data_IF_412508099263
#
_entry.id   IF_412508099263
#
_cell.length_a   1.000
_cell.length_b   1.000
_cell.length_c   1.000
_cell.angle_alpha   90.00
_cell.angle_beta   90.00
_cell.angle_gamma   90.00
#
_symmetry.space_group_name_H-M   'P 1'
#
loop_
_entity.id
_entity.type
_entity.pdbx_description
1 polymer ?
#
# COMPACT_ATOMS: atom_id res chain seq x y z
N UNK A 1 -23.71 4.59 -14.44
CA UNK A 1 -23.33 5.50 -15.50
C UNK A 1 -22.03 5.67 -15.13
N UNK A 2 -21.05 5.69 -16.38
CA UNK A 2 -19.41 5.18 -16.40
C UNK A 2 -18.84 6.78 -15.19
N UNK A 3 -19.46 7.73 -15.56
CA UNK A 3 -19.11 8.53 -14.64
C UNK A 3 -19.10 8.80 -13.04
N UNK A 4 -20.26 8.03 -12.70
CA UNK A 4 -20.30 7.54 -11.62
C UNK A 4 -19.12 6.57 -10.95
N UNK A 5 -19.68 5.63 -11.54
CA UNK A 5 -18.52 4.09 -11.11
C UNK A 5 -16.41 4.94 -11.48
N UNK A 6 -16.58 6.16 -12.15
CA UNK A 6 -15.43 6.25 -11.69
C UNK A 6 -15.17 7.40 -10.50
N UNK A 7 -16.14 7.84 -10.24
CA UNK A 7 -16.00 8.98 -9.06
C UNK A 7 -16.04 8.29 -7.70
N UNK A 8 -16.64 7.53 -7.88
CA UNK A 8 -16.99 6.14 -6.86
C UNK A 8 -15.70 5.47 -6.20
N UNK A 9 -14.83 5.60 -7.42
CA UNK A 9 -13.05 4.26 -7.29
C UNK A 9 -12.10 5.97 -7.37
N UNK A 10 -11.85 7.30 -7.72
CA UNK A 10 -11.88 7.97 -7.16
C UNK A 10 -11.77 8.45 -5.48
N UNK A 11 -13.39 8.62 -5.37
CA UNK A 11 -13.30 8.68 -4.37
C UNK A 11 -12.71 7.45 -3.11
N UNK A 12 -12.59 6.50 -3.53
CA UNK A 12 -12.07 5.18 -2.72
C UNK A 12 -10.71 5.40 -2.48
N UNK A 13 -10.10 6.37 -3.71
CA UNK A 13 -8.25 6.59 -3.59
C UNK A 13 -7.96 7.15 -2.75
N UNK A 14 -8.95 8.28 -2.86
CA UNK A 14 -8.31 9.39 -1.82
C UNK A 14 -8.84 9.22 -0.03
N UNK A 15 -9.59 8.17 0.28
CA UNK A 15 -9.65 7.40 1.49
C UNK A 15 -8.40 6.77 1.59
N UNK A 16 -8.31 5.76 0.48
CA UNK A 16 -7.07 4.88 0.92
C UNK A 16 -5.83 5.96 1.06
N UNK A 17 -5.10 7.21 0.30
CA UNK A 17 -4.41 7.99 1.04
C UNK A 17 -4.60 8.33 2.33
N UNK A 18 -5.62 8.67 2.18
CA UNK A 18 -6.07 9.74 3.88
C UNK A 18 -5.78 8.40 5.26
N UNK A 19 -6.37 7.67 4.60
CA UNK A 19 -6.06 6.13 6.12
C UNK A 19 -4.45 6.31 5.70
N UNK A 20 -3.61 5.95 5.08
CA UNK A 20 -2.15 5.56 5.01
C UNK A 20 -1.60 6.84 5.76
N UNK A 21 -2.14 7.73 5.67
CA UNK A 21 -1.27 9.53 5.99
C UNK A 21 -1.72 9.03 7.27
N UNK A 22 -2.58 8.92 7.95
CA UNK A 22 -3.50 8.62 9.08
C UNK A 22 -2.75 8.19 10.05
N UNK A 23 -2.18 6.53 9.38
CA UNK A 23 -1.24 5.91 10.82
C UNK A 23 0.22 6.17 10.39
N UNK A 24 0.84 7.67 9.48
CA UNK A 24 2.08 7.87 10.21
C UNK A 24 3.03 7.89 11.22
N UNK A 25 3.95 7.43 11.58
CA UNK A 25 4.01 7.07 13.09
C UNK A 25 3.43 6.37 14.06
N UNK A 26 3.07 5.33 13.13
CA UNK A 26 2.11 4.46 14.15
C UNK A 26 3.38 3.19 14.06
N UNK A 27 3.30 2.21 15.54
CA UNK A 27 4.63 1.06 15.77
C UNK A 27 4.13 0.30 14.85
N UNK A 28 5.52 0.09 14.13
CA UNK A 28 5.93 -1.55 13.87
C UNK A 28 5.76 -2.71 14.64
N UNK A 29 4.66 -3.55 14.37
CA UNK A 29 4.94 -4.82 15.41
C UNK A 29 4.36 -6.09 14.20
N UNK A 30 5.24 -7.52 13.82
CA UNK A 30 5.28 -8.17 13.21
C UNK A 30 3.47 -8.96 13.38
N UNK A 31 3.08 -9.25 12.71
CA UNK A 31 1.90 -9.79 12.76
C UNK A 31 0.77 -9.11 12.80
N UNK A 32 0.50 -7.87 13.02
CA UNK A 32 -0.10 -6.92 13.28
C UNK A 32 -0.74 -6.22 12.06
N UNK A 33 -1.88 -6.09 11.88
CA UNK A 33 -2.60 -5.51 11.07
C UNK A 33 -3.62 -4.10 11.84
N UNK A 34 -3.23 -3.49 12.49
CA UNK A 34 -3.94 -2.24 12.81
C UNK A 34 -4.78 -2.46 14.44
N UNK A 35 -5.27 -1.52 14.63
CA UNK A 35 -5.11 -0.51 14.37
C UNK A 35 -4.26 0.82 14.07
N UNK A 36 -3.27 0.11 15.48
CA UNK A 36 -2.22 1.40 16.22
C UNK A 36 -1.32 0.73 15.74
N UNK A 37 -0.71 -0.72 15.14
CA UNK A 37 0.43 -1.58 15.50
C UNK A 37 0.49 -2.36 14.17
N UNK A 38 1.36 -2.30 13.21
CA UNK A 38 1.12 -2.72 11.65
C UNK A 38 2.64 -3.02 11.66
N UNK A 39 2.72 -4.65 10.63
CA UNK A 39 3.74 -4.75 9.58
C UNK A 39 3.23 -4.42 8.54
N UNK A 40 4.04 -4.31 7.29
CA UNK A 40 4.09 -4.03 5.84
C UNK A 40 2.61 -4.38 5.34
N UNK A 41 2.45 -5.56 5.16
CA UNK A 41 1.41 -6.36 4.76
C UNK A 41 -0.08 -6.59 5.59
N UNK A 42 0.19 -5.75 7.20
CA UNK A 42 -0.79 -5.50 7.84
C UNK A 42 -1.49 -4.13 7.40
N UNK A 43 -0.66 -3.05 7.31
CA UNK A 43 -0.97 -1.57 6.50
C UNK A 43 -1.77 -1.94 5.53
N UNK A 44 -1.00 -2.56 4.89
CA UNK A 44 -2.18 -2.84 3.40
C UNK A 44 -3.41 -3.45 3.89
N UNK A 45 -3.26 -4.58 4.79
CA UNK A 45 -4.74 -4.76 4.85
C UNK A 45 -5.71 -3.87 5.68
N UNK A 46 -5.33 -2.85 6.32
CA UNK A 46 -5.88 -2.10 7.42
C UNK A 46 -6.76 -1.17 5.73
N UNK A 47 -5.65 -0.47 4.95
CA UNK A 47 -5.95 0.65 4.13
C UNK A 47 -7.18 -0.40 3.02
N UNK A 48 -6.92 -1.44 2.65
CA UNK A 48 -7.51 -2.00 1.72
C UNK A 48 -9.33 -2.35 2.08
N UNK A 49 -9.70 -2.38 3.72
CA UNK A 49 -10.33 -2.96 4.21
C UNK A 49 -11.42 -1.45 4.27
N UNK A 50 -10.33 -0.42 4.76
CA UNK A 50 -11.18 0.82 5.19
C UNK A 50 -11.69 1.34 3.81
N UNK A 51 -10.45 1.39 3.14
CA UNK A 51 -11.21 2.23 1.83
C UNK A 51 -11.86 1.48 0.71
N UNK A 52 -11.51 0.12 0.75
CA UNK A 52 -12.04 -0.53 -0.51
C UNK A 52 -13.30 -1.65 0.13
N UNK A 53 -12.92 -1.63 1.33
CA UNK A 53 -14.14 -2.94 1.82
C UNK A 53 -13.54 -4.31 0.91
N UNK A 54 -12.13 -4.40 1.05
CA UNK A 54 -11.53 -5.43 0.19
C UNK A 54 -11.03 -6.14 1.45
N UNK A 55 -10.99 -7.73 1.65
CA UNK A 55 -9.62 -8.64 2.53
C UNK A 55 -8.69 -8.57 1.29
N UNK A 56 -7.70 -8.59 2.22
CA UNK A 56 -6.14 -9.28 1.69
C UNK A 56 -5.66 -10.22 2.51
N UNK A 57 -5.11 -10.98 1.71
CA UNK A 57 -4.21 -11.99 2.90
C UNK A 57 -3.27 -11.56 3.75
N UNK A 58 -2.98 -11.23 4.95
CA UNK A 58 -1.29 -10.83 5.59
C UNK A 58 -0.43 -11.72 5.03
N UNK A 59 0.24 -11.15 3.86
CA UNK A 59 1.45 -11.72 3.46
C UNK A 59 1.89 -10.94 2.12
N UNK A 60 2.12 -10.09 1.96
CA UNK A 60 2.84 -9.41 1.09
C UNK A 60 3.39 -9.88 -0.43
N UNK A 61 3.81 -11.23 -0.43
CA UNK A 61 3.78 -11.94 -1.56
C UNK A 61 2.32 -12.35 -1.74
N UNK A 62 1.31 -12.91 -1.64
CA UNK A 62 0.13 -13.26 -1.04
C UNK A 62 -0.60 -11.84 -1.92
N UNK A 63 -0.46 -11.04 -1.61
CA UNK A 63 -1.10 -9.96 -1.80
C UNK A 63 -0.72 -9.23 -3.35
N UNK A 64 0.61 -9.09 -3.46
CA UNK A 64 0.75 -9.09 -4.68
C UNK A 64 -0.08 -10.20 -5.91
N UNK A 65 -0.38 -11.40 -5.33
CA UNK A 65 -0.96 -12.64 -5.89
C UNK A 65 -1.92 -11.94 -6.71
N UNK A 66 -2.58 -11.58 -5.66
CA UNK A 66 -4.30 -11.71 -5.75
C UNK A 66 -4.72 -10.03 -5.89
N UNK A 67 -4.04 -9.03 -6.16
CA UNK A 67 -3.93 -7.83 -7.28
C UNK A 67 -3.90 -7.82 -8.69
N UNK A 68 -4.36 -6.84 -9.09
CA UNK A 68 -4.16 -6.17 -10.75
C UNK A 68 -3.30 -5.90 -10.71
N UNK A 69 -2.33 -6.50 -11.99
CA UNK A 69 -0.53 -5.78 -12.15
C UNK A 69 -1.07 -4.45 -12.71
N UNK A 70 -0.60 -3.39 -12.31
CA UNK A 70 -0.61 -2.26 -13.15
C UNK A 70 1.26 -2.24 -13.19
N UNK A 71 1.36 -0.99 -14.53
CA UNK A 71 2.39 -0.51 -14.34
C UNK A 71 2.50 0.88 -14.46
N UNK A 72 4.11 0.97 -13.96
CA UNK A 72 4.85 2.40 -13.36
C UNK A 72 3.74 3.20 -14.42
N UNK A 73 3.94 3.27 -15.23
CA UNK A 73 3.35 4.78 -15.94
C UNK A 73 2.15 4.72 -16.00
N UNK A 74 1.22 3.91 -15.11
CA UNK A 74 -0.65 3.92 -14.68
C UNK A 74 -0.68 3.73 -12.98
N UNK A 75 0.44 4.12 -12.48
CA UNK A 75 0.46 3.65 -11.17
C UNK A 75 -0.09 5.35 -10.46
N UNK A 76 -1.22 5.00 -9.52
CA UNK A 76 -2.20 6.37 -9.13
C UNK A 76 -1.80 5.76 -7.26
N UNK A 77 -2.22 6.94 -6.62
CA UNK A 77 -2.48 6.83 -5.25
C UNK A 77 -3.38 5.93 -4.75
N UNK A 78 -2.89 5.52 -3.85
CA UNK A 78 -4.03 3.98 -3.09
C UNK A 78 -3.79 2.85 -4.07
N UNK A 79 -3.04 2.79 -5.45
CA UNK A 79 -2.47 1.59 -5.33
C UNK A 79 -1.76 0.77 -4.50
N UNK A 80 -1.07 -0.36 -4.29
CA UNK A 80 -0.27 -1.06 -3.62
C UNK A 80 1.19 -1.30 -4.40
N UNK A 81 2.44 -1.13 -3.49
CA UNK A 81 3.75 -0.82 -4.23
C UNK A 81 4.66 -2.07 -3.33
N UNK A 82 5.14 -2.86 -4.44
CA UNK A 82 5.39 -3.99 -3.97
C UNK A 82 6.84 -4.28 -4.16
N UNK A 83 7.92 -5.05 -3.37
CA UNK A 83 9.31 -4.79 -3.26
C UNK A 83 10.04 -6.00 -3.39
N UNK A 84 11.29 -6.25 -3.24
CA UNK A 84 11.51 -7.38 -3.78
C UNK A 84 10.85 -8.24 -4.92
N UNK A 85 11.50 -9.51 -5.08
CA UNK A 85 10.68 -10.28 -6.08
C UNK A 85 9.19 -10.56 -5.93
N UNK A 86 8.59 -10.14 -6.37
CA UNK A 86 6.78 -10.34 -6.50
C UNK A 86 6.36 -10.09 -5.20
N UNK A 87 6.73 -8.91 -4.57
CA UNK A 87 6.71 -8.45 -3.22
C UNK A 87 7.25 -9.63 -2.06
N UNK A 88 8.11 -10.45 -1.87
CA UNK A 88 8.51 -11.56 -1.25
C UNK A 88 8.82 -10.64 0.28
N UNK A 89 9.21 -9.31 0.44
CA UNK A 89 9.39 -8.45 1.58
C UNK A 89 9.28 -7.69 1.84
N UNK A 90 8.16 -6.74 0.96
CA UNK A 90 7.58 -5.20 1.79
C UNK A 90 6.82 -5.09 0.59
N UNK A 91 5.69 -4.35 0.87
CA UNK A 91 4.78 -3.77 0.37
C UNK A 91 4.45 -2.39 1.09
N UNK A 92 4.08 -1.14 0.70
CA UNK A 92 3.54 -0.27 0.82
C UNK A 92 2.55 0.69 0.44
N UNK A 93 1.83 1.18 0.39
CA UNK A 93 0.29 2.39 -0.14
C UNK A 93 1.20 3.43 -0.49
N UNK A 94 1.13 3.44 -2.27
CA UNK A 94 1.48 4.67 -2.90
C UNK A 94 0.02 5.07 -2.87
N UNK A 95 1.23 6.82 -2.44
CA UNK A 95 0.27 8.65 -2.06
C UNK A 95 0.63 9.52 -3.19
N UNK A 96 1.12 8.85 -4.37
CA UNK A 96 1.49 10.09 -5.00
C UNK A 96 3.02 10.81 -5.04
N UNK A 97 3.26 11.24 -6.33
CA UNK A 97 4.40 11.84 -6.60
C UNK A 97 6.20 11.23 -6.02
N UNK A 98 5.67 9.85 -6.81
CA UNK A 98 6.73 8.70 -5.98
C UNK A 98 6.90 7.95 -4.33
N UNK A 99 6.32 8.34 -3.62
CA UNK A 99 6.17 8.57 -2.69
C UNK A 99 5.21 7.49 -1.78
N UNK A 100 5.18 6.40 -1.16
CA UNK A 100 4.31 5.61 -0.27
C UNK A 100 4.04 5.65 1.39
N UNK A 101 3.32 5.18 1.97
CA UNK A 101 3.28 5.41 2.97
C UNK A 101 3.37 3.87 3.23
N UNK A 102 4.15 3.03 4.35
CA UNK A 102 4.80 1.92 4.78
C UNK A 102 5.03 1.27 5.75
N UNK A 103 4.81 0.30 6.66
CA UNK A 103 5.31 -0.36 7.93
C UNK A 103 6.87 -0.47 7.61
N UNK A 104 7.28 0.13 7.86
CA UNK A 104 9.04 -0.21 7.16
C UNK A 104 10.03 -1.43 8.32
N UNK A 105 9.85 -1.30 9.30
CA UNK A 105 10.37 -2.14 11.12
C UNK A 105 10.62 -1.42 12.06
N UNK A 106 10.31 -2.35 13.07
CA UNK A 106 10.31 -1.60 14.84
C UNK A 106 11.51 -0.45 14.89
N UNK A 107 12.56 0.04 14.49
CA UNK A 107 12.60 1.15 14.72
C UNK A 107 11.91 2.50 14.08
N UNK A 108 11.57 2.35 13.03
CA UNK A 108 11.11 3.37 12.10
C UNK A 108 9.16 3.45 11.94
N UNK A 109 9.22 2.60 12.49
CA UNK A 109 7.69 2.58 12.38
C UNK A 109 6.83 2.68 10.68
N UNK A 110 5.84 3.31 10.79
CA UNK A 110 5.04 3.58 9.83
C UNK A 110 5.50 5.03 9.08
N UNK A 111 6.36 4.65 8.31
CA UNK A 111 6.46 6.58 7.89
C UNK A 111 6.67 6.44 5.87
N UNK A 112 6.92 7.77 5.94
CA UNK A 112 6.81 7.74 4.03
C UNK A 112 7.93 7.93 3.64
N UNK A 113 8.06 7.13 1.98
CA UNK A 113 9.31 6.93 1.86
C UNK A 113 9.20 6.78 0.11
N UNK A 114 10.78 7.20 -0.27
CA UNK A 114 10.51 7.14 -2.11
C UNK A 114 10.02 5.92 -2.59
N UNK A 115 9.50 5.57 -3.42
CA UNK A 115 8.97 4.13 -4.33
C UNK A 115 10.62 4.14 -4.88
N UNK A 116 10.82 5.05 -6.14
CA UNK A 116 11.75 5.02 -6.82
C UNK A 116 12.81 5.15 -7.57
N UNK A 117 13.58 5.84 -5.69
CA UNK A 117 14.68 6.14 -5.06
C UNK A 117 15.22 5.86 -4.28
N UNK A 118 16.18 5.56 -4.28
CA UNK A 118 16.98 5.02 -2.41
C UNK A 118 17.13 3.92 -2.69
N UNK A 119 17.06 3.39 -0.85
CA UNK A 119 17.06 2.15 -0.71
C UNK A 119 16.04 1.12 -1.50
N UNK A 120 14.59 1.25 -1.45
CA UNK A 120 13.44 0.99 -1.86
C UNK A 120 13.77 0.85 -3.71
N UNK A 121 13.96 1.79 -4.08
CA UNK A 121 14.06 2.55 -5.60
C UNK A 121 14.78 0.92 -6.68
N UNK A 122 16.02 0.48 -5.96
CA UNK A 122 16.65 -1.13 -6.65
C UNK A 122 15.83 -2.32 -6.46
N UNK A 123 14.99 -1.99 -5.51
CA UNK A 123 13.85 -3.49 -4.67
C UNK A 123 12.56 -3.38 -5.35
N UNK A 124 12.40 -2.16 -6.01
CA UNK A 124 11.06 -2.23 -6.88
C UNK A 124 10.69 -2.71 -7.71
N UNK A 125 9.51 -4.00 -7.59
CA UNK A 125 8.70 -5.01 -7.98
C UNK A 125 7.75 -5.27 -9.06
N UNK A 126 6.82 -3.99 -8.84
CA UNK A 126 5.31 -3.49 -9.06
C UNK A 126 4.48 -3.62 -8.40
N UNK A 127 3.53 -3.28 -9.14
CA UNK A 127 2.24 -2.64 -8.45
C UNK A 127 1.50 -3.15 -8.51
N UNK A 128 -0.16 -2.98 -7.79
CA UNK A 128 -1.08 -3.82 -7.73
C UNK A 128 -2.15 -3.16 -7.25
N UNK A 129 -3.33 -3.08 -7.91
CA UNK A 129 -4.60 -2.52 -7.65
C UNK A 129 -5.48 -3.31 -7.54
N UNK A 130 -6.22 -2.40 -6.34
CA UNK A 130 -7.16 -2.75 -5.20
C UNK A 130 -8.92 -2.55 -5.88
N UNK A 131 -9.01 -2.03 -6.55
CA UNK A 131 -10.23 -1.44 -7.06
C UNK A 131 -10.28 -1.26 -8.65
#
# INVERSE_FOLDING_TARGET
AAGVAAARVAKKRVTAVKVARSKVGARYRAGMSGPSRFDCSGLAMYVARAAYGRSLPHFSKAQYAVTKRVSKSQLRPGDLVFFFKRGAHHVGVYIGRGLMVSATNPRHGVKIDAVFSGWYGSRYSGAGRLV
#
